data_IF_574380621819
#
_entry.id   IF_574380621819
#
_cell.length_a   1.000
_cell.length_b   1.000
_cell.length_c   1.000
_cell.angle_alpha   90.00
_cell.angle_beta   90.00
_cell.angle_gamma   90.00
#
_symmetry.space_group_name_H-M   'P 1'
#
loop_
_entity.id
_entity.type
_entity.pdbx_description
1 polymer ?
#
# COMPACT_ATOMS: atom_id res chain seq x y z
N UNK A 1 60.43 53.66 8.20
CA UNK A 1 59.45 52.44 7.70
C UNK A 1 60.27 51.10 6.92
N UNK A 2 61.18 50.22 7.20
CA UNK A 2 61.72 49.56 6.34
C UNK A 2 60.88 48.41 6.49
N UNK A 3 59.90 47.98 5.71
CA UNK A 3 59.08 46.13 5.80
C UNK A 3 60.39 45.63 4.96
N UNK A 4 60.94 45.05 6.05
CA UNK A 4 61.85 44.20 5.28
C UNK A 4 61.58 42.82 4.37
N UNK A 5 62.16 42.82 2.92
CA UNK A 5 61.30 42.05 2.00
C UNK A 5 61.25 40.74 2.06
N UNK A 6 62.27 39.95 3.19
CA UNK A 6 62.09 38.89 3.83
C UNK A 6 60.55 38.22 4.24
N UNK A 7 60.17 39.64 5.01
CA UNK A 7 58.78 39.25 5.94
C UNK A 7 57.87 39.21 5.25
N UNK A 8 57.75 39.68 4.42
CA UNK A 8 56.51 39.88 3.30
C UNK A 8 56.19 37.90 2.78
N UNK A 9 57.23 37.57 2.34
CA UNK A 9 57.43 36.48 1.62
C UNK A 9 57.14 35.39 3.32
N UNK A 10 57.43 35.47 3.97
CA UNK A 10 57.10 34.25 5.32
C UNK A 10 55.65 34.32 5.44
N UNK A 11 55.24 35.86 5.21
CA UNK A 11 53.39 36.16 5.56
C UNK A 11 52.98 35.63 4.50
N UNK A 12 53.56 35.45 2.81
CA UNK A 12 52.79 35.01 1.84
C UNK A 12 53.01 33.25 2.27
N UNK A 13 54.14 33.00 2.31
CA UNK A 13 53.90 31.20 2.58
C UNK A 13 53.22 30.48 3.64
N UNK A 14 53.18 31.44 5.03
CA UNK A 14 51.92 31.03 5.98
C UNK A 14 50.14 31.60 5.25
N UNK A 15 49.90 32.69 4.62
CA UNK A 15 48.48 32.75 4.40
C UNK A 15 48.35 31.30 3.14
N UNK A 16 49.40 30.52 2.32
CA UNK A 16 49.04 29.87 1.19
C UNK A 16 48.57 28.41 1.98
N UNK A 17 49.53 28.08 3.47
CA UNK A 17 49.22 27.38 4.67
C UNK A 17 47.90 27.03 5.00
N UNK A 18 47.83 28.43 5.66
CA UNK A 18 46.50 28.58 6.13
C UNK A 18 45.27 28.17 5.64
N UNK A 19 45.65 29.03 4.39
CA UNK A 19 44.33 28.71 3.14
C UNK A 19 44.07 27.37 2.46
N UNK A 20 45.18 26.56 2.49
CA UNK A 20 45.41 24.91 2.02
C UNK A 20 44.73 24.15 2.87
N UNK A 21 44.89 24.62 4.59
CA UNK A 21 44.39 24.06 5.50
C UNK A 21 42.60 24.01 5.35
N UNK A 22 41.79 25.68 5.20
CA UNK A 22 41.08 25.87 5.24
C UNK A 22 40.61 25.02 3.82
N UNK A 23 40.65 25.11 3.31
CA UNK A 23 40.26 24.19 1.77
C UNK A 23 40.24 22.92 2.03
N UNK A 24 41.09 21.91 2.93
CA UNK A 24 40.73 20.59 3.38
C UNK A 24 40.14 20.21 4.45
N UNK A 25 39.61 21.41 5.12
CA UNK A 25 38.53 21.23 6.28
C UNK A 25 37.28 21.31 5.43
N UNK A 26 37.09 22.11 4.57
CA UNK A 26 36.03 22.45 3.71
C UNK A 26 35.40 21.09 2.61
N UNK A 27 36.71 20.51 2.24
CA UNK A 27 36.49 19.16 1.40
C UNK A 27 36.07 17.76 2.20
N UNK A 28 36.12 18.00 3.80
CA UNK A 28 36.22 16.98 4.23
C UNK A 28 34.29 17.13 4.76
N UNK A 29 34.20 18.50 5.12
CA UNK A 29 33.00 18.83 5.68
C UNK A 29 31.69 18.45 4.39
N UNK A 30 32.38 19.37 3.39
CA UNK A 30 31.27 18.79 1.98
C UNK A 30 31.25 17.00 2.10
N UNK A 31 32.24 16.74 2.10
CA UNK A 31 32.07 14.88 1.49
C UNK A 31 30.69 14.39 2.81
N UNK A 32 31.08 15.10 3.93
CA UNK A 32 30.28 14.12 4.88
C UNK A 32 29.07 15.06 5.04
N UNK A 33 28.84 16.06 4.33
CA UNK A 33 27.11 16.56 4.18
C UNK A 33 26.52 15.96 2.75
N UNK A 34 27.35 15.63 1.63
CA UNK A 34 26.98 14.75 1.07
C UNK A 34 26.39 13.29 1.05
N UNK A 35 27.38 12.74 1.89
CA UNK A 35 27.07 11.37 2.18
C UNK A 35 25.95 11.34 3.31
N UNK A 36 26.07 12.37 3.89
CA UNK A 36 24.35 12.50 5.22
C UNK A 36 23.16 13.06 4.15
N UNK A 37 22.81 13.69 3.65
CA UNK A 37 22.26 13.75 2.29
C UNK A 37 22.08 12.91 1.54
N UNK A 38 22.46 11.73 0.68
CA UNK A 38 22.28 10.93 0.27
C UNK A 38 21.65 9.99 1.12
N UNK A 39 22.45 9.21 2.62
CA UNK A 39 21.81 8.41 3.58
C UNK A 39 20.04 8.95 3.80
N UNK A 40 19.79 10.60 4.21
CA UNK A 40 18.64 11.13 4.64
C UNK A 40 17.84 10.91 3.19
N UNK A 41 18.22 11.26 1.53
CA UNK A 41 17.10 10.82 0.61
C UNK A 41 16.81 9.02 0.40
N UNK A 42 17.89 8.41 0.65
CA UNK A 42 17.73 6.75 0.45
C UNK A 42 16.70 6.27 2.10
N UNK A 43 16.85 7.12 3.11
CA UNK A 43 15.81 6.88 4.21
C UNK A 43 14.06 7.09 3.44
N UNK A 44 14.08 8.65 2.97
CA UNK A 44 12.93 9.29 2.80
C UNK A 44 12.67 8.00 1.89
N UNK A 45 13.18 8.28 0.91
CA UNK A 45 12.65 6.93 -0.76
C UNK A 45 12.05 5.20 0.39
N UNK A 46 12.94 5.17 0.84
CA UNK A 46 12.20 3.88 1.72
C UNK A 46 11.12 3.96 2.28
N UNK A 47 11.20 4.71 3.18
CA UNK A 47 9.92 5.66 4.13
C UNK A 47 8.46 5.62 2.86
N UNK A 48 8.39 6.39 2.14
CA UNK A 48 8.02 6.49 1.11
C UNK A 48 7.34 5.61 0.44
N UNK A 49 8.10 4.73 -0.02
CA UNK A 49 7.90 3.24 -0.61
C UNK A 49 7.26 2.45 0.28
N UNK A 50 7.49 2.30 1.50
CA UNK A 50 6.62 1.36 2.91
C UNK A 50 5.18 2.28 2.86
N UNK A 51 5.59 3.49 2.88
CA UNK A 51 3.82 4.11 2.98
C UNK A 51 2.78 3.54 2.13
N UNK A 52 4.14 3.51 0.40
CA UNK A 52 2.62 3.26 -0.56
C UNK A 52 2.34 1.74 -0.15
N UNK A 53 2.76 0.92 0.01
CA UNK A 53 2.78 -0.15 0.35
C UNK A 53 1.95 -0.59 1.49
N UNK A 54 2.24 0.45 2.24
CA UNK A 54 0.77 0.27 3.18
C UNK A 54 -0.51 1.07 2.85
N UNK A 55 -0.51 1.72 1.97
CA UNK A 55 -1.91 2.22 1.52
C UNK A 55 -2.69 1.29 0.52
N UNK A 56 -2.11 0.90 0.09
CA UNK A 56 -2.60 -0.17 -1.24
C UNK A 56 -3.27 -1.32 -0.52
N UNK A 57 -2.34 -1.48 0.90
CA UNK A 57 -3.41 -2.58 1.58
C UNK A 57 -4.34 -2.37 1.83
N UNK A 58 -4.84 -1.05 3.09
CA UNK A 58 -5.85 -0.42 3.42
C UNK A 58 -6.75 0.05 2.14
N UNK A 59 -6.21 0.21 0.99
CA UNK A 59 -7.24 0.54 -0.37
C UNK A 59 -7.92 -0.94 -0.52
N UNK A 60 -7.30 -2.17 -0.42
CA UNK A 60 -7.71 -3.06 -0.53
C UNK A 60 -9.15 -3.71 0.09
N UNK A 61 -8.21 -3.20 1.41
CA UNK A 61 -9.11 -3.66 2.59
C UNK A 61 -10.74 -3.04 2.92
N UNK A 62 -10.41 -1.30 2.30
CA UNK A 62 -12.05 -1.06 1.95
C UNK A 62 -12.47 -1.31 1.18
N UNK A 63 -11.81 -1.80 -0.06
CA UNK A 63 -12.48 -2.57 -0.98
C UNK A 63 -13.54 -3.72 -0.80
N UNK A 64 -12.89 -4.31 0.44
CA UNK A 64 -12.94 -5.79 0.49
C UNK A 64 -14.33 -5.28 1.92
N UNK A 65 -13.96 -4.31 2.43
CA UNK A 65 -15.41 -4.13 3.65
C UNK A 65 -16.40 -3.88 2.79
N UNK A 66 -16.29 -2.49 1.82
CA UNK A 66 -17.73 -2.66 1.00
C UNK A 66 -18.54 -3.22 0.39
N UNK A 67 -17.61 -4.71 -0.37
CA UNK A 67 -18.26 -5.70 -0.53
C UNK A 67 -18.66 -6.66 0.48
N UNK A 68 -18.37 -6.51 1.70
CA UNK A 68 -19.04 -7.11 2.54
C UNK A 68 -20.51 -6.77 2.77
N UNK A 69 -20.61 -5.27 3.23
CA UNK A 69 -21.18 -4.82 3.45
C UNK A 69 -22.91 -4.72 3.04
N UNK A 70 -22.23 -5.32 1.56
CA UNK A 70 -23.25 -5.58 0.25
C UNK A 70 -23.61 -6.89 -0.05
N UNK A 71 -22.83 -7.96 0.45
CA UNK A 71 -22.91 -9.03 1.01
C UNK A 71 -23.98 -9.11 2.11
N UNK A 72 -23.52 -8.57 2.52
CA UNK A 72 -25.11 -8.77 4.43
C UNK A 72 -26.12 -8.03 4.32
N UNK A 73 -26.41 -7.35 3.04
CA UNK A 73 -27.17 -6.75 2.73
C UNK A 73 -28.07 -7.56 1.75
N UNK A 74 -27.62 -8.12 0.81
CA UNK A 74 -28.30 -8.95 0.53
C UNK A 74 -28.71 -10.47 0.83
N UNK A 75 -28.04 -10.85 1.75
CA UNK A 75 -28.14 -12.04 2.13
C UNK A 75 -29.32 -11.35 3.42
N UNK A 76 -29.59 -10.14 3.87
CA UNK A 76 -30.92 -10.44 4.43
C UNK A 76 -32.03 -10.00 3.92
N UNK A 77 -32.11 -8.93 2.31
CA UNK A 77 -32.65 -8.98 1.81
C UNK A 77 -33.24 -10.58 1.31
N UNK A 78 -32.56 -11.78 0.72
CA UNK A 78 -33.07 -12.65 0.45
C UNK A 78 -33.87 -13.85 1.40
N UNK A 79 -33.09 -13.38 2.61
CA UNK A 79 -33.51 -14.06 4.48
C UNK A 79 -34.83 -14.04 4.18
N UNK A 80 -35.53 -12.78 4.10
CA UNK A 80 -36.60 -11.70 4.41
C UNK A 80 -37.67 -11.90 3.09
N UNK A 81 -38.08 -12.44 2.12
CA UNK A 81 -38.47 -12.70 1.10
C UNK A 81 -39.09 -11.24 0.58
N UNK A 82 -38.38 -10.28 0.09
CA UNK A 82 -38.44 -9.30 -0.33
C UNK A 82 -37.29 -9.22 -1.97
N UNK A 83 -37.31 -10.27 -2.24
CA UNK A 83 -36.66 -10.31 -3.62
C UNK A 83 -36.81 -9.31 -4.82
N UNK A 84 -38.16 -8.20 -4.72
CA UNK A 84 -38.22 -7.25 -6.03
C UNK A 84 -36.84 -6.44 -5.55
N UNK A 85 -36.29 -5.88 -4.30
CA UNK A 85 -35.54 -4.92 -4.50
C UNK A 85 -34.16 -4.86 -3.78
N UNK A 86 -33.54 -6.48 -4.55
CA UNK A 86 -32.19 -6.65 -4.74
C UNK A 86 -31.55 -5.97 -6.10
N UNK A 87 -32.37 -5.99 -6.85
CA UNK A 87 -31.88 -5.17 -8.54
C UNK A 87 -31.30 -4.30 -8.61
N UNK A 88 -32.31 -3.13 -7.74
CA UNK A 88 -32.22 -1.55 -7.99
C UNK A 88 -30.80 -0.96 -7.71
N UNK A 89 -30.70 -1.26 -6.30
CA UNK A 89 -29.49 -0.28 -5.60
C UNK A 89 -27.93 -0.37 -5.47
N UNK A 90 -27.09 0.02 -6.94
CA UNK A 90 -26.34 -0.70 -7.18
C UNK A 90 -26.03 -2.48 -7.61
N UNK A 91 -25.56 -2.39 -9.33
CA UNK A 91 -25.63 -3.53 -9.62
C UNK A 91 -24.75 -4.01 -8.72
N UNK A 92 -24.28 -5.52 -8.41
CA UNK A 92 -22.95 -5.82 -7.59
C UNK A 92 -22.16 -6.30 -8.85
N UNK A 93 -22.04 -6.11 -9.72
CA UNK A 93 -20.75 -5.86 -11.03
C UNK A 93 -20.41 -4.72 -10.60
N UNK A 94 -20.68 -3.52 -10.29
CA UNK A 94 -20.20 -2.69 -10.05
C UNK A 94 -18.92 -2.18 -8.85
N UNK A 95 -19.69 -3.01 -8.11
CA UNK A 95 -18.83 -2.73 -6.48
C UNK A 95 -17.42 -4.09 -6.93
N UNK A 96 -18.03 -5.45 -7.86
CA UNK A 96 -17.03 -6.22 -7.73
C UNK A 96 -16.35 -5.77 -9.25
N UNK A 97 -16.59 -4.75 -10.14
CA UNK A 97 -15.26 -4.05 -10.63
C UNK A 97 -14.62 -3.26 -9.98
N UNK A 98 -15.31 -2.45 -8.73
CA UNK A 98 -14.70 -1.86 -7.77
C UNK A 98 -13.27 -1.91 -7.12
N UNK A 99 -13.49 -3.44 -6.90
CA UNK A 99 -12.19 -4.34 -6.45
C UNK A 99 -11.08 -4.82 -6.94
N UNK A 100 -11.67 -4.41 -9.03
CA UNK A 100 -10.27 -5.23 -9.01
C UNK A 100 -9.25 -3.96 -9.33
N UNK A 101 -9.00 -3.20 -9.35
CA UNK A 101 -7.63 -2.21 -9.74
C UNK A 101 -7.18 -2.26 -8.00
N UNK A 102 -7.91 -2.18 -6.84
CA UNK A 102 -7.09 -2.74 -5.60
C UNK A 102 -6.77 -3.69 -5.29
N UNK A 103 -6.85 -5.27 -6.26
CA UNK A 103 -6.33 -6.21 -6.34
C UNK A 103 -5.05 -6.11 -7.56
N UNK A 104 -5.22 -5.86 -8.29
CA UNK A 104 -3.80 -5.78 -9.17
C UNK A 104 -3.48 -4.81 -8.47
N UNK A 105 -3.99 -3.84 -7.65
CA UNK A 105 -2.59 -2.92 -7.30
C UNK A 105 -1.73 -4.13 -5.67
N UNK A 106 -2.48 -4.94 -5.24
CA UNK A 106 -1.56 -5.91 -4.28
C UNK A 106 -1.06 -6.51 -5.22
N UNK A 107 -0.86 -7.16 -6.23
CA UNK A 107 -0.10 -7.65 -7.24
C UNK A 107 1.18 -6.76 -7.77
N UNK A 108 0.79 -5.56 -8.16
CA UNK A 108 2.02 -4.36 -8.41
C UNK A 108 2.93 -4.68 -7.46
N UNK A 109 2.23 -4.50 -5.83
CA UNK A 109 3.33 -4.44 -5.11
C UNK A 109 3.52 -5.66 -4.22
N UNK A 110 3.84 -6.46 -5.12
CA UNK A 110 4.10 -8.28 -4.58
C UNK A 110 3.43 -8.51 -3.91
N UNK A 111 2.03 -8.17 -3.28
CA UNK A 111 1.55 -8.87 -2.25
C UNK A 111 0.77 -9.98 -2.93
N UNK A 112 1.31 -11.30 -3.17
CA UNK A 112 0.96 -12.06 -4.73
C UNK A 112 -0.09 -12.88 -3.81
N UNK A 113 -0.25 -13.25 -2.15
CA UNK A 113 -1.15 -14.38 -1.59
C UNK A 113 -2.31 -13.32 -1.35
N UNK A 114 -2.08 -12.19 -0.71
CA UNK A 114 -3.49 -11.19 -0.66
C UNK A 114 -3.81 -11.19 -2.33
N UNK A 115 -3.88 -11.36 -2.87
CA UNK A 115 -3.91 -10.45 -3.94
C UNK A 115 -4.62 -12.07 -4.70
N UNK A 116 -4.45 -13.03 -4.55
CA UNK A 116 -4.51 -14.35 -4.85
C UNK A 116 -6.13 -15.29 -3.85
N UNK A 117 -6.19 -14.97 -2.81
CA UNK A 117 -7.04 -14.31 -1.69
C UNK A 117 -8.01 -13.92 -2.00
N UNK A 118 -8.10 -12.79 -2.33
CA UNK A 118 -9.25 -11.33 -2.81
C UNK A 118 -9.61 -12.18 -4.18
N UNK A 119 -8.89 -12.40 -5.05
CA UNK A 119 -9.80 -12.52 -6.38
C UNK A 119 -10.10 -13.96 -5.88
N UNK A 120 -10.09 -14.73 -5.26
CA UNK A 120 -10.74 -16.15 -4.71
C UNK A 120 -11.69 -15.58 -4.14
N UNK A 121 -12.04 -14.85 -3.25
CA UNK A 121 -13.38 -13.85 -2.44
C UNK A 121 -13.96 -13.15 -3.72
N UNK A 122 -13.67 -12.34 -4.55
CA UNK A 122 -14.43 -12.02 -5.85
C UNK A 122 -15.21 -13.19 -6.74
N UNK A 123 -14.40 -14.06 -7.23
CA UNK A 123 -14.60 -15.56 -7.62
C UNK A 123 -16.15 -15.78 -6.74
N UNK A 124 -16.01 -16.50 -5.40
CA UNK A 124 -17.09 -17.15 -4.68
C UNK A 124 -17.98 -15.84 -4.74
N UNK A 125 -17.75 -14.76 -4.83
CA UNK A 125 -18.87 -13.36 -5.05
C UNK A 125 -19.88 -13.83 -6.08
N UNK A 126 -19.11 -13.95 -7.12
CA UNK A 126 -19.19 -13.89 -8.49
C UNK A 126 -20.56 -15.28 -8.55
N UNK A 127 -20.21 -16.45 -8.12
CA UNK A 127 -20.51 -17.71 -8.12
C UNK A 127 -21.82 -17.45 -7.21
N UNK A 128 -21.97 -17.02 -6.12
CA UNK A 128 -22.93 -16.71 -5.42
C UNK A 128 -24.37 -16.08 -6.27
N UNK A 129 -23.38 -14.96 -6.72
CA UNK A 129 -24.73 -14.02 -7.69
C UNK A 129 -25.46 -14.62 -8.88
N UNK A 130 -24.77 -15.75 -9.36
CA UNK A 130 -25.37 -16.66 -10.46
C UNK A 130 -26.23 -17.62 -10.09
N UNK A 131 -26.13 -18.13 -9.11
CA UNK A 131 -26.94 -18.90 -8.52
C UNK A 131 -27.89 -18.24 -7.81
N UNK A 132 -28.17 -17.19 -7.30
CA UNK A 132 -29.10 -16.30 -7.29
C UNK A 132 -29.80 -15.65 -8.17
N UNK A 133 -28.95 -15.47 -8.99
CA UNK A 133 -29.59 -15.14 -10.15
C UNK A 133 -30.85 -15.61 -11.04
N UNK A 134 -29.83 -17.21 -11.11
CA UNK A 134 -30.72 -18.07 -11.86
C UNK A 134 -31.73 -18.82 -11.42
N UNK A 135 -31.71 -18.63 -9.90
CA UNK A 135 -33.05 -19.27 -9.32
C UNK A 135 -33.27 -18.48 -7.88
N UNK A 136 -34.40 -17.64 -8.07
CA UNK A 136 -34.77 -16.29 -7.24
C UNK A 136 -35.58 -16.71 -6.50
N UNK A 137 -36.27 -18.17 -6.46
CA UNK A 137 -36.87 -18.66 -5.25
C UNK A 137 -36.46 -20.07 -4.56
N UNK A 138 -35.14 -20.41 -5.26
CA UNK A 138 -34.37 -21.31 -4.81
C UNK A 138 -33.97 -20.96 -3.24
N UNK A 139 -34.78 -20.69 -1.82
CA UNK A 139 -34.43 -20.28 -0.89
C UNK A 139 -32.68 -20.47 -0.31
N UNK A 140 -32.91 -20.10 0.56
CA UNK A 140 -31.54 -19.91 1.57
C UNK A 140 -30.47 -21.54 1.58
N UNK A 141 -31.20 -22.74 1.25
CA UNK A 141 -30.61 -24.15 1.66
C UNK A 141 -29.87 -24.80 0.74
N UNK A 142 -30.03 -23.63 -0.89
CA UNK A 142 -29.15 -23.95 -2.02
C UNK A 142 -28.23 -22.86 -2.29
N UNK A 143 -28.30 -22.04 -1.35
CA UNK A 143 -26.90 -21.13 -1.32
C UNK A 143 -26.02 -21.28 -0.50
N UNK A 144 -24.83 -21.79 -0.84
CA UNK A 144 -23.38 -21.82 -0.09
C UNK A 144 -22.98 -20.50 0.29
N UNK A 145 -23.62 -19.70 1.06
CA UNK A 145 -23.37 -18.44 1.70
C UNK A 145 -22.39 -18.75 2.05
N UNK A 146 -22.13 -19.78 3.09
CA UNK A 146 -20.37 -19.54 4.14
C UNK A 146 -18.93 -20.16 3.28
N UNK A 147 -19.52 -20.20 1.81
CA UNK A 147 -18.34 -19.76 1.34
C UNK A 147 -17.48 -18.62 1.06
N UNK A 148 -18.69 -17.65 0.77
CA UNK A 148 -18.50 -16.15 0.40
C UNK A 148 -17.53 -15.98 2.07
N UNK A 149 -18.32 -16.30 3.05
CA UNK A 149 -17.89 -15.63 4.75
C UNK A 149 -16.00 -16.63 4.64
N UNK A 150 -16.09 -17.89 4.35
CA UNK A 150 -14.69 -18.11 4.51
C UNK A 150 -13.62 -17.48 3.56
N UNK A 151 -14.38 -17.12 2.25
CA UNK A 151 -13.31 -16.67 1.91
C UNK A 151 -13.42 -15.30 2.01
N UNK A 152 -13.87 -14.10 2.87
CA UNK A 152 -13.87 -13.04 3.49
C UNK A 152 -13.05 -13.03 4.40
N UNK A 153 -13.02 -13.91 5.17
CA UNK A 153 -11.76 -14.11 6.11
C UNK A 153 -10.44 -14.70 5.82
N UNK A 154 -10.31 -15.60 4.84
CA UNK A 154 -9.06 -15.97 4.14
C UNK A 154 -8.94 -14.38 3.69
N UNK A 155 -8.90 -13.91 2.90
CA UNK A 155 -9.00 -12.38 2.23
C UNK A 155 -8.50 -11.44 3.01
N UNK A 156 -9.07 -11.08 4.38
CA UNK A 156 -8.98 -10.17 5.39
C UNK A 156 -7.36 -10.54 6.05
N UNK A 157 -7.58 -11.70 6.41
CA UNK A 157 -6.38 -12.52 7.54
C UNK A 157 -5.03 -12.56 6.73
N UNK A 158 -5.16 -12.53 5.12
CA UNK A 158 -3.92 -12.21 4.04
C UNK A 158 -3.65 -11.23 4.18
N UNK A 159 -4.53 -9.97 4.27
CA UNK A 159 -4.18 -8.51 3.97
C UNK A 159 -3.29 -7.87 5.41
N UNK A 160 -4.28 -8.79 6.77
CA UNK A 160 -3.71 -8.01 7.87
C UNK A 160 -2.61 -8.41 8.30
N UNK A 161 -2.05 -9.37 7.68
CA UNK A 161 -0.56 -10.09 7.98
C UNK A 161 0.62 -9.32 7.13
N UNK A 162 0.25 -8.95 5.95
CA UNK A 162 0.70 -8.15 5.49
C UNK A 162 0.95 -7.01 5.50
N UNK A 163 -0.04 -6.33 6.31
CA UNK A 163 -0.15 -4.90 7.16
C UNK A 163 1.02 -5.06 8.24
N UNK A 164 0.63 -6.29 9.15
CA UNK A 164 1.52 -6.26 9.89
C UNK A 164 3.23 -6.29 9.76
N UNK A 165 3.34 -7.04 8.66
CA UNK A 165 4.73 -7.45 8.09
C UNK A 165 5.24 -5.80 7.70
N UNK A 166 4.64 -4.82 6.81
CA UNK A 166 4.67 -3.54 6.60
C UNK A 166 5.12 -3.14 7.64
N UNK A 167 4.21 -2.99 9.00
CA UNK A 167 4.48 -2.02 10.36
C UNK A 167 5.74 -2.69 11.10
N UNK A 168 6.24 -4.09 10.91
CA UNK A 168 7.44 -4.59 11.67
C UNK A 168 8.42 -4.02 10.79
N UNK A 169 8.88 -3.77 9.74
CA UNK A 169 9.70 -2.63 9.00
C UNK A 169 9.93 -1.32 9.37
N UNK A 170 9.44 -0.87 9.95
CA UNK A 170 9.46 0.47 10.40
C UNK A 170 10.49 0.59 11.93
#
# INVERSE_FOLDING_TARGET
MVTQPWATVITGMLAVLAASIAYLGVLKTVGATDRREREAREAVRVQQWNSERSAVIVEAMTALALLRDRFDRMDSAYRWIDVPAVGADVPLGAVLAATIVPIAKLRLYRFADAADCAAGLVGECYRLYSVVSDNPEGGKDNTDWWRVEDAFKSALGALEKELAACSATR
#
